data_IF_887043930167
#
_entry.id   IF_887043930167
#
_cell.length_a   1.000
_cell.length_b   1.000
_cell.length_c   1.000
_cell.angle_alpha   90.00
_cell.angle_beta   90.00
_cell.angle_gamma   90.00
#
_symmetry.space_group_name_H-M   'P 1'
#
loop_
_entity.id
_entity.type
_entity.pdbx_description
1 polymer ?
#
# COMPACT_ATOMS: atom_id res chain seq x y z
N UNK A 1 -24.22 -8.74 -5.26
CA UNK A 1 -22.78 -9.60 -5.37
C UNK A 1 -22.20 -9.27 -4.50
N UNK A 2 -21.56 -9.64 -3.06
CA UNK A 2 -20.95 -9.15 -1.98
C UNK A 2 -19.64 -8.96 -2.93
N UNK A 3 -19.08 -7.46 -2.94
CA UNK A 3 -17.86 -6.74 -3.45
C UNK A 3 -16.92 -7.92 -2.90
N UNK A 4 -15.70 -8.01 -3.58
CA UNK A 4 -14.93 -9.13 -2.90
C UNK A 4 -13.66 -8.18 -2.05
N UNK A 5 -13.62 -7.69 -1.34
CA UNK A 5 -12.85 -7.30 -0.32
C UNK A 5 -11.48 -7.46 -0.84
N UNK A 6 -10.60 -6.83 -1.05
CA UNK A 6 -9.29 -7.38 -1.00
C UNK A 6 -8.33 -6.63 0.41
N UNK A 7 -8.10 -8.31 0.99
CA UNK A 7 -7.40 -8.13 2.39
C UNK A 7 -5.71 -7.82 1.65
N UNK A 8 -4.97 -6.78 2.88
CA UNK A 8 -3.71 -6.65 2.16
C UNK A 8 -2.93 -6.80 3.51
N UNK A 9 -1.62 -7.71 3.70
CA UNK A 9 -0.66 -8.14 4.85
C UNK A 9 0.03 -7.24 5.53
N UNK A 10 0.82 -7.09 6.49
CA UNK A 10 1.65 -6.47 7.18
C UNK A 10 2.89 -7.63 7.02
N UNK A 11 4.12 -7.12 6.87
CA UNK A 11 5.17 -7.85 6.48
C UNK A 11 6.22 -8.20 7.71
N UNK A 12 6.92 -8.89 7.89
CA UNK A 12 8.21 -9.21 8.46
C UNK A 12 9.41 -9.48 7.43
N UNK A 13 10.21 -8.72 7.84
CA UNK A 13 12.28 -9.35 7.53
C UNK A 13 12.79 -10.18 8.18
N UNK A 14 12.80 -11.26 7.37
CA UNK A 14 13.41 -12.24 8.00
C UNK A 14 14.45 -12.43 8.15
N UNK A 15 15.47 -11.68 7.42
CA UNK A 15 16.77 -11.38 7.76
C UNK A 15 17.54 -9.98 6.74
N UNK A 16 18.67 -9.47 7.08
CA UNK A 16 18.94 -8.37 6.19
C UNK A 16 18.66 -7.32 6.93
N UNK A 17 18.38 -6.61 7.98
CA UNK A 17 17.75 -5.34 8.79
C UNK A 17 19.03 -4.62 8.93
N UNK A 18 19.95 -5.31 8.67
CA UNK A 18 21.33 -4.39 8.60
C UNK A 18 22.10 -4.73 8.03
N UNK A 19 22.07 -5.51 6.91
CA UNK A 19 22.72 -6.08 5.92
C UNK A 19 22.38 -5.49 5.39
N UNK A 20 21.19 -4.84 4.44
CA UNK A 20 20.64 -3.91 3.72
C UNK A 20 21.47 -2.83 2.88
N UNK A 21 21.70 -2.40 4.64
CA UNK A 21 22.82 -0.93 4.54
C UNK A 21 24.33 -0.99 4.00
N UNK A 22 24.52 -2.58 3.96
CA UNK A 22 25.50 -2.72 3.42
C UNK A 22 25.94 -3.82 2.75
N UNK A 23 24.87 -3.40 1.63
CA UNK A 23 25.34 -4.44 0.31
C UNK A 23 24.68 -5.61 0.38
N UNK A 24 24.08 -6.03 1.29
CA UNK A 24 23.65 -7.38 1.56
C UNK A 24 22.25 -7.43 1.23
N UNK A 25 21.68 -9.09 1.45
CA UNK A 25 20.46 -9.25 0.89
C UNK A 25 19.70 -9.13 2.29
N UNK A 26 18.36 -8.74 1.49
CA UNK A 26 17.38 -9.08 2.91
C UNK A 26 16.17 -9.66 2.46
N UNK A 27 15.33 -10.67 2.73
CA UNK A 27 14.12 -11.27 2.57
C UNK A 27 12.61 -10.66 3.53
N UNK A 28 12.07 -10.13 2.73
CA UNK A 28 10.55 -9.84 3.14
C UNK A 28 9.63 -10.60 2.68
N UNK A 29 8.64 -10.59 3.94
CA UNK A 29 7.75 -12.04 3.75
C UNK A 29 6.36 -11.39 4.55
N UNK A 30 5.44 -11.33 3.68
CA UNK A 30 3.94 -11.35 4.04
C UNK A 30 3.79 -11.55 5.49
N UNK A 31 3.27 -10.77 6.38
CA UNK A 31 2.95 -11.72 7.65
C UNK A 31 1.31 -11.54 8.19
N UNK A 32 0.66 -12.61 7.66
CA UNK A 32 -1.14 -12.47 7.95
C UNK A 32 -1.56 -12.50 9.04
N UNK A 33 -0.91 -12.44 9.98
CA UNK A 33 -1.58 -11.96 11.24
C UNK A 33 -1.99 -10.44 11.32
N UNK A 34 -1.31 -9.66 10.68
CA UNK A 34 -1.83 -8.56 11.08
C UNK A 34 -2.15 -8.06 9.08
N UNK A 35 -3.31 -7.08 9.22
CA UNK A 35 -4.00 -7.01 7.97
C UNK A 35 -4.66 -6.01 7.72
N UNK A 36 -5.04 -5.11 6.51
CA UNK A 36 -5.72 -4.09 6.26
C UNK A 36 -6.74 -4.36 5.20
N UNK A 37 -7.65 -3.32 5.10
CA UNK A 37 -8.54 -3.62 3.99
C UNK A 37 -9.45 -2.04 4.23
N UNK A 38 -9.79 -2.25 2.54
CA UNK A 38 -10.87 -0.70 2.63
C UNK A 38 -12.59 -0.88 2.61
N UNK A 39 -12.86 -0.17 3.55
CA UNK A 39 -14.21 -0.86 3.88
C UNK A 39 -15.17 0.40 3.85
N UNK A 40 -16.58 0.38 3.86
CA UNK A 40 -17.08 1.58 4.50
C UNK A 40 -18.23 1.41 5.73
N UNK A 41 -18.23 2.81 6.44
CA UNK A 41 -18.96 3.10 7.23
C UNK A 41 -20.23 2.64 6.78
N UNK A 42 -21.26 1.99 8.05
CA UNK A 42 -22.11 1.28 7.79
C UNK A 42 -23.06 0.74 6.88
N UNK A 43 -21.97 -0.26 5.97
CA UNK A 43 -21.80 -1.58 5.05
C UNK A 43 -21.64 -2.75 5.38
N UNK A 44 -20.04 -2.35 6.20
CA UNK A 44 -19.50 -3.92 6.02
C UNK A 44 -19.02 -4.10 7.70
N UNK A 45 -19.02 -3.66 8.47
CA UNK A 45 -18.51 -4.30 10.26
C UNK A 45 -18.53 -3.20 10.98
N UNK A 46 -19.19 -3.82 12.45
CA UNK A 46 -18.91 -3.18 13.33
C UNK A 46 -17.36 -2.61 13.96
N UNK A 47 -17.10 -1.53 13.59
CA UNK A 47 -15.81 -0.52 14.00
C UNK A 47 -15.78 0.48 15.23
N UNK A 48 -14.91 0.66 15.77
CA UNK A 48 -14.73 1.88 16.38
C UNK A 48 -14.74 3.23 15.75
N UNK A 49 -15.58 4.27 15.71
CA UNK A 49 -16.25 5.11 14.89
C UNK A 49 -15.34 6.09 15.23
N UNK A 50 -14.34 6.41 15.81
CA UNK A 50 -13.01 7.56 16.29
C UNK A 50 -12.19 6.71 14.99
N UNK A 51 -11.72 5.79 15.53
CA UNK A 51 -11.06 5.00 14.68
C UNK A 51 -11.26 5.08 13.04
N UNK A 52 -12.51 4.91 12.30
CA UNK A 52 -12.51 4.82 11.38
C UNK A 52 -12.58 6.19 11.07
N UNK A 53 -13.01 7.06 11.81
CA UNK A 53 -12.65 8.82 11.03
C UNK A 53 -11.77 9.35 11.28
N UNK A 54 -10.77 8.83 11.99
CA UNK A 54 -8.88 8.98 11.97
C UNK A 54 -8.83 8.21 10.76
N UNK A 55 -9.20 7.52 10.39
CA UNK A 55 -8.60 6.32 8.81
C UNK A 55 -8.68 7.19 7.87
N UNK A 56 -10.33 7.93 7.79
CA UNK A 56 -11.22 8.83 6.41
C UNK A 56 -10.29 10.07 6.71
N UNK A 57 -9.56 10.39 7.61
CA UNK A 57 -9.36 12.02 7.84
C UNK A 57 -8.07 11.80 7.11
N UNK A 58 -6.98 10.28 7.13
CA UNK A 58 -6.02 10.09 6.99
C UNK A 58 -6.16 9.94 5.19
N UNK A 59 -7.01 9.14 4.72
CA UNK A 59 -7.50 8.99 3.30
C UNK A 59 -7.88 10.36 2.33
N UNK A 60 -8.30 11.18 3.13
CA UNK A 60 -8.70 12.90 2.50
C UNK A 60 -7.15 13.30 2.33
N UNK A 61 -6.22 13.39 3.53
CA UNK A 61 -5.33 14.23 3.03
C UNK A 61 -3.89 12.88 2.34
N UNK A 62 -4.43 11.91 2.25
CA UNK A 62 -3.70 10.94 1.10
C UNK A 62 -4.16 11.44 -0.25
N UNK A 63 -5.32 11.46 -0.76
CA UNK A 63 -6.00 11.51 -2.13
C UNK A 63 -5.52 13.25 -2.23
N UNK A 64 -5.07 14.33 -1.42
CA UNK A 64 -5.27 15.43 -1.84
C UNK A 64 -3.29 15.63 -2.03
N UNK A 65 -2.79 14.44 -1.72
CA UNK A 65 -1.49 14.42 -1.84
C UNK A 65 -1.43 13.66 -3.45
N UNK A 66 -2.13 12.73 -3.68
CA UNK A 66 -2.52 11.95 -4.84
C UNK A 66 -2.63 12.70 -6.15
N UNK A 67 -3.34 13.56 -5.88
CA UNK A 67 -4.06 14.69 -6.43
C UNK A 67 -2.94 15.80 -6.86
N UNK A 68 -1.83 15.90 -6.24
CA UNK A 68 -0.59 17.28 -6.33
C UNK A 68 0.36 16.60 -7.24
N UNK A 69 0.80 15.19 -7.23
CA UNK A 69 1.55 14.38 -7.71
C UNK A 69 1.12 14.38 -8.82
N UNK A 70 -0.64 13.56 -9.15
CA UNK A 70 -0.84 14.28 -10.40
C UNK A 70 -0.57 15.02 -11.69
N UNK A 71 -0.81 16.35 -11.09
CA UNK A 71 -0.72 17.54 -11.27
C UNK A 71 0.61 17.99 -11.56
N UNK A 72 1.94 17.44 -11.13
CA UNK A 72 2.97 18.02 -11.17
C UNK A 72 3.75 16.60 -12.37
N UNK A 73 2.94 15.75 -12.77
CA UNK A 73 3.24 14.59 -13.22
C UNK A 73 4.37 13.83 -12.90
N UNK A 74 4.72 13.70 -11.76
CA UNK A 74 5.54 13.20 -10.64
C UNK A 74 5.31 11.62 -10.72
N UNK A 75 3.25 11.39 -10.38
CA UNK A 75 2.65 10.19 -10.34
C UNK A 75 2.86 9.47 -11.66
N UNK A 76 3.31 8.34 -12.30
CA UNK A 76 3.16 7.75 -13.22
C UNK A 76 2.04 6.94 -13.31
N UNK A 77 1.71 6.16 -12.54
CA UNK A 77 0.85 5.64 -12.24
C UNK A 77 -0.67 6.10 -12.61
N UNK A 78 -1.32 4.98 -13.22
CA UNK A 78 -3.47 5.87 -13.74
C UNK A 78 -3.98 5.73 -12.28
N UNK A 79 -4.46 6.80 -11.51
CA UNK A 79 -5.13 6.18 -10.68
C UNK A 79 -6.56 7.30 -10.98
N UNK A 80 -7.78 6.52 -10.54
CA UNK A 80 -9.22 7.23 -10.30
C UNK A 80 -9.12 7.67 -9.13
N UNK A 81 -8.39 9.12 -9.39
CA UNK A 81 -8.78 10.02 -7.90
C UNK A 81 -10.20 10.61 -8.04
N UNK A 82 -11.05 10.82 -9.24
CA UNK A 82 -12.87 11.01 -8.90
C UNK A 82 -13.53 9.91 -7.87
N UNK A 83 -13.25 8.55 -8.49
CA UNK A 83 -13.99 7.31 -7.76
C UNK A 83 -13.45 7.43 -6.36
N UNK A 84 -12.12 6.99 -6.09
CA UNK A 84 -11.14 7.74 -4.59
C UNK A 84 -11.75 8.74 -3.68
N UNK A 85 -12.04 9.90 -4.16
CA UNK A 85 -12.78 11.44 -4.15
C UNK A 85 -14.28 10.88 -3.61
N UNK A 86 -15.02 10.26 -4.53
CA UNK A 86 -16.28 10.12 -4.21
C UNK A 86 -16.38 8.65 -3.20
N UNK A 87 -15.06 7.83 -3.06
CA UNK A 87 -15.70 7.05 -1.84
C UNK A 87 -15.03 7.23 -0.47
N UNK A 88 -14.15 8.34 -0.20
CA UNK A 88 -13.61 8.82 0.58
C UNK A 88 -14.50 9.63 1.27
N UNK A 89 -15.18 10.09 0.51
CA UNK A 89 -16.69 11.13 0.67
C UNK A 89 -17.64 10.59 1.19
N UNK A 90 -17.83 9.12 0.91
CA UNK A 90 -18.61 7.94 1.24
C UNK A 90 -18.47 7.42 2.35
N UNK A 91 -17.33 7.51 3.09
CA UNK A 91 -17.38 7.20 4.46
C UNK A 91 -16.53 5.82 4.35
N UNK A 92 -15.17 5.75 2.90
CA UNK A 92 -14.13 4.47 3.18
C UNK A 92 -13.72 4.86 3.81
N UNK A 93 -13.12 3.63 4.89
CA UNK A 93 -12.15 3.98 5.72
C UNK A 93 -11.12 3.11 5.54
N UNK A 94 -9.77 3.08 6.07
CA UNK A 94 -8.88 1.74 5.77
C UNK A 94 -9.06 1.33 7.41
N UNK A 95 -9.65 -0.40 7.60
CA UNK A 95 -9.41 -1.28 8.42
C UNK A 95 -8.23 -2.09 8.59
N UNK A 96 -7.47 -1.78 9.81
CA UNK A 96 -6.46 -2.36 9.71
C UNK A 96 -6.14 -2.99 11.44
N UNK A 97 -5.73 -3.80 11.77
CA UNK A 97 -5.18 -4.62 12.86
C UNK A 97 -3.49 -4.28 12.54
N UNK A 98 -2.84 -3.74 11.61
CA UNK A 98 -1.58 -3.60 11.55
C UNK A 98 -0.91 -2.49 12.93
N UNK A 99 -0.43 -2.74 13.80
CA UNK A 99 0.26 -1.95 14.67
C UNK A 99 1.22 -0.55 14.10
N UNK A 100 0.72 0.38 14.04
CA UNK A 100 1.55 1.64 13.97
C UNK A 100 2.82 1.70 14.60
N UNK A 101 3.72 2.51 13.86
CA UNK A 101 5.30 2.29 14.62
C UNK A 101 6.25 1.68 15.03
N UNK A 102 5.58 0.20 14.22
CA UNK A 102 6.23 -0.95 14.64
C UNK A 102 7.48 -1.34 13.27
N UNK A 103 6.94 -0.87 12.30
CA UNK A 103 7.87 -1.37 10.73
C UNK A 103 7.32 -2.26 10.34
N UNK A 104 6.17 -2.85 10.85
CA UNK A 104 5.38 -3.77 10.09
C UNK A 104 4.45 -3.51 8.88
N UNK A 105 4.86 -2.15 7.97
CA UNK A 105 3.97 -1.75 7.01
C UNK A 105 3.08 -1.54 6.97
N UNK A 106 2.17 -0.88 8.20
CA UNK A 106 0.67 -0.02 7.81
C UNK A 106 0.56 0.92 6.66
N UNK A 107 1.45 1.86 6.35
CA UNK A 107 1.45 2.75 5.51
C UNK A 107 1.37 2.09 3.73
N UNK A 108 1.98 0.93 3.66
CA UNK A 108 2.40 -0.13 2.65
C UNK A 108 1.04 -1.02 2.36
N UNK A 109 0.76 -1.72 3.42
CA UNK A 109 -0.47 -2.04 3.24
C UNK A 109 -2.34 -0.93 2.52
N UNK A 110 -1.86 0.13 3.21
CA UNK A 110 -2.63 1.15 2.33
C UNK A 110 -2.73 1.59 1.13
N UNK A 111 -1.28 2.07 1.16
CA UNK A 111 -0.87 2.20 -0.47
C UNK A 111 -1.34 1.08 -1.76
N UNK A 112 -1.01 -0.24 -1.00
CA UNK A 112 -1.32 -1.44 -1.87
C UNK A 112 -2.91 -1.10 -2.10
N UNK A 113 -3.57 -0.59 -1.22
CA UNK A 113 -5.20 -1.15 -1.22
C UNK A 113 -5.74 -0.04 -2.10
N UNK A 114 -5.49 1.39 -2.05
CA UNK A 114 -5.38 1.94 -3.04
C UNK A 114 -5.09 1.91 -4.34
N UNK A 115 -4.46 1.56 -4.68
CA UNK A 115 -3.57 0.94 -5.97
C UNK A 115 -4.35 -0.62 -6.21
N UNK A 116 -4.63 -1.49 -5.81
CA UNK A 116 -5.45 -2.56 -6.53
C UNK A 116 -7.09 -1.74 -6.27
N UNK A 117 -7.27 -0.83 -5.71
CA UNK A 117 -9.24 -0.44 -6.47
C UNK A 117 -9.00 0.68 -7.06
N UNK A 118 -7.89 2.08 -7.17
CA UNK A 118 -8.32 2.93 -8.25
C UNK A 118 -7.21 3.15 -8.76
N UNK A 119 -6.28 1.82 -9.46
CA UNK A 119 -5.36 1.95 -10.88
C UNK A 119 -6.35 1.40 -12.03
N UNK A 120 -5.78 1.77 -12.64
CA UNK A 120 -6.53 1.72 -13.90
C UNK A 120 -6.13 0.99 -14.78
N UNK A 121 -5.15 0.68 -14.63
CA UNK A 121 -4.22 -0.34 -15.77
C UNK A 121 -3.50 -1.41 -14.83
N UNK A 122 -4.06 -1.64 -14.35
CA UNK A 122 -3.59 -2.40 -12.79
C UNK A 122 -2.54 -3.64 -12.94
N UNK A 123 -1.67 -3.87 -12.57
CA UNK A 123 -0.64 -4.94 -12.51
C UNK A 123 -1.63 -6.18 -11.75
N UNK A 124 -1.99 -6.99 -12.23
CA UNK A 124 -2.42 -8.41 -11.26
C UNK A 124 -1.23 -9.07 -10.46
N UNK A 125 -1.82 -9.15 -9.05
CA UNK A 125 -0.80 -10.20 -8.61
C UNK A 125 -1.05 -11.52 -9.14
N UNK A 126 0.03 -12.14 -9.53
CA UNK A 126 -0.24 -13.74 -9.71
C UNK A 126 1.39 -14.43 -9.94
N UNK A 127 1.35 -15.46 -9.29
CA UNK A 127 2.51 -16.47 -9.36
C UNK A 127 3.67 -16.27 -10.34
N UNK A 128 3.37 -16.08 -11.25
CA UNK A 128 3.91 -15.91 -12.12
C UNK A 128 4.10 -14.20 -12.72
N UNK A 129 4.17 -13.30 -11.92
CA UNK A 129 4.76 -12.08 -12.54
C UNK A 129 6.33 -11.93 -12.74
N UNK A 130 6.43 -11.12 -14.01
CA UNK A 130 7.24 -10.66 -14.71
C UNK A 130 7.67 -9.76 -14.12
N UNK A 131 9.61 -9.47 -13.75
CA UNK A 131 10.10 -8.87 -13.41
C UNK A 131 10.19 -7.33 -13.94
N UNK A 132 9.25 -6.94 -15.22
CA UNK A 132 9.47 -5.94 -15.60
C UNK A 132 7.97 -5.32 -14.79
N UNK A 133 6.99 -6.01 -15.05
CA UNK A 133 5.71 -5.88 -14.09
C UNK A 133 6.46 -5.73 -12.46
N UNK A 134 6.85 -6.48 -11.67
CA UNK A 134 7.35 -6.22 -10.75
C UNK A 134 8.01 -4.78 -10.41
N UNK A 135 9.13 -4.56 -11.63
CA UNK A 135 9.83 -2.87 -11.91
C UNK A 135 8.80 -1.91 -11.43
N UNK A 136 7.77 -1.91 -12.51
CA UNK A 136 6.99 -1.27 -12.90
C UNK A 136 6.07 -0.98 -11.35
N UNK A 137 5.80 -2.00 -10.35
CA UNK A 137 4.32 -2.22 -9.58
C UNK A 137 5.84 -1.41 -8.31
N UNK A 138 7.32 -1.61 -8.06
CA UNK A 138 8.22 -0.69 -7.16
C UNK A 138 7.86 0.70 -7.39
N UNK A 139 8.50 0.84 -8.75
CA UNK A 139 8.17 2.83 -9.11
C UNK A 139 7.10 3.18 -8.95
N UNK A 140 5.89 2.75 -9.19
CA UNK A 140 4.49 3.30 -8.81
C UNK A 140 4.65 3.21 -7.09
N UNK A 141 4.89 2.21 -6.54
CA UNK A 141 4.60 2.25 -5.27
C UNK A 141 4.99 3.05 -4.44
N UNK A 142 7.05 3.19 -4.93
CA UNK A 142 7.56 4.28 -4.45
C UNK A 142 7.21 5.72 -4.20
N UNK A 143 6.61 6.01 -5.46
CA UNK A 143 5.71 7.30 -5.81
C UNK A 143 4.86 7.38 -4.93
N UNK A 144 3.68 6.68 -4.94
CA UNK A 144 2.59 6.50 -3.50
C UNK A 144 3.00 6.46 -2.71
N UNK A 145 4.28 5.74 -1.82
CA UNK A 145 4.21 5.49 -0.55
C UNK A 145 5.05 7.03 0.04
N UNK A 146 5.92 7.74 -1.06
CA UNK A 146 6.39 8.86 -0.49
C UNK A 146 5.77 10.02 0.16
N UNK A 147 4.68 9.96 0.14
CA UNK A 147 3.72 10.72 1.03
C UNK A 147 4.08 10.44 2.80
N UNK A 148 4.04 9.56 3.01
CA UNK A 148 4.10 8.67 4.22
C UNK A 148 5.25 9.03 5.11
N UNK A 149 6.45 8.46 4.10
CA UNK A 149 8.27 8.73 4.70
C UNK A 149 9.08 9.48 3.74
N UNK A 150 8.67 10.40 3.22
CA UNK A 150 9.40 11.43 1.91
C UNK A 150 9.95 10.70 1.12
N UNK A 151 10.70 9.85 1.07
CA UNK A 151 11.04 8.74 0.32
C UNK A 151 10.68 7.57 0.29
N UNK A 152 10.55 6.57 -0.18
CA UNK A 152 10.41 4.72 -0.31
C UNK A 152 11.12 4.49 -1.30
N UNK A 153 11.61 3.11 -1.28
CA UNK A 153 11.68 2.04 -1.99
C UNK A 153 11.07 1.36 -2.74
N UNK A 154 9.63 1.57 -2.48
CA UNK A 154 8.38 0.55 -3.06
C UNK A 154 8.51 -1.00 -2.58
N UNK A 155 9.25 -1.69 -2.17
CA UNK A 155 9.15 -2.51 -1.41
C UNK A 155 8.05 -2.95 -0.54
N UNK A 156 8.07 -2.33 0.54
CA UNK A 156 7.22 -2.59 1.93
C UNK A 156 5.21 -2.43 0.80
N UNK A 157 4.81 -1.40 0.20
CA UNK A 157 3.46 -1.94 -0.40
C UNK A 157 3.79 -2.51 -1.84
N UNK A 158 4.57 -2.86 -2.35
CA UNK A 158 4.82 -4.14 -3.53
C UNK A 158 4.95 -5.51 -2.51
N UNK A 159 5.82 -6.15 -1.70
CA UNK A 159 5.08 -7.16 -0.61
C UNK A 159 3.70 -7.25 -0.39
N UNK A 160 3.38 -5.97 0.05
CA UNK A 160 1.89 -6.22 0.66
C UNK A 160 0.95 -6.67 -0.54
N UNK A 161 1.44 -6.39 -1.83
CA UNK A 161 0.32 -6.29 -2.78
C UNK A 161 0.28 -7.53 -3.40
N UNK A 162 1.41 -7.92 -3.54
CA UNK A 162 1.72 -9.14 -4.72
C UNK A 162 1.59 -10.31 -3.59
N UNK A 163 2.00 -10.21 -2.26
CA UNK A 163 1.55 -11.35 -1.10
C UNK A 163 2.65 -12.63 -1.24
N UNK A 164 3.36 -12.53 -1.58
CA UNK A 164 4.54 -13.17 -1.90
C UNK A 164 6.08 -12.71 -1.42
N UNK A 165 6.70 -13.35 -0.81
CA UNK A 165 8.16 -13.38 -0.04
C UNK A 165 9.17 -12.63 -1.36
N UNK A 166 9.76 -11.50 -1.12
CA UNK A 166 10.42 -10.80 -1.75
C UNK A 166 11.99 -10.34 -1.29
N UNK A 167 13.07 -11.26 -2.66
CA UNK A 167 14.14 -10.84 -1.92
C UNK A 167 14.63 -9.26 -2.43
N UNK A 168 15.33 -8.89 -1.47
CA UNK A 168 15.99 -7.47 -1.68
C UNK A 168 17.26 -7.02 -1.69
N UNK A 169 17.74 -6.25 -2.72
CA UNK A 169 19.01 -6.51 -2.58
C UNK A 169 19.58 -4.98 -2.13
N UNK A 170 20.55 -4.82 -1.39
CA UNK A 170 21.04 -3.04 -1.16
C UNK A 170 22.05 -2.92 -2.10
N UNK A 171 21.55 -1.88 -1.96
CA UNK A 171 21.92 -0.65 -3.36
C UNK A 171 22.54 0.52 -2.81
N UNK A 172 24.34 0.59 -3.16
CA UNK A 172 24.98 1.50 -2.63
C UNK A 172 25.17 2.46 -4.07
N UNK A 173 24.37 2.53 -5.12
CA UNK A 173 24.87 3.38 -6.74
C UNK A 173 23.77 4.59 -6.46
#
# INVERSE_FOLDING_TARGET
MKEKTDIFYAKILLFGEYSVIHDSMGLVIPYSHFRGELAFLNKDRYTDFEFAKRSNHQLKSYLAELQKLQNSANLKVEIDLEQFAEDVNNGLYFESTIPQGFGLGSSAALVASVYSKYAKNKIKSRRNIDSEEILKLKGSFAEMEAFFHGTSSGVDPLNSYIKYPVLIEGDNR
#
